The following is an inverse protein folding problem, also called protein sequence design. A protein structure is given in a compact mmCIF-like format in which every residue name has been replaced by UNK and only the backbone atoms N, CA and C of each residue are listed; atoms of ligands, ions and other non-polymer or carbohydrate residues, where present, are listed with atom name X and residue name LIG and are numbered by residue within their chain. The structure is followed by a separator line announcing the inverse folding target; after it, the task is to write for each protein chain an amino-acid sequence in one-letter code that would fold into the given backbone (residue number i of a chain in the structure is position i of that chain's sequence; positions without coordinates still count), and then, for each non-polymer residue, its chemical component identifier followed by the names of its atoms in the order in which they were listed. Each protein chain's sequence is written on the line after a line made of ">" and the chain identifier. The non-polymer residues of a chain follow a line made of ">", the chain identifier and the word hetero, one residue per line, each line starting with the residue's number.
data_IF_253922535724
#
_entry.id   IF_253922535724
#
_cell.length_a   1.000
_cell.length_b   1.000
_cell.length_c   1.000
_cell.angle_alpha   90.00
_cell.angle_beta   90.00
_cell.angle_gamma   90.00
#
_symmetry.space_group_name_H-M   'P 1'
#
loop_
_entity.id
_entity.type
_entity.pdbx_description
1 polymer ?
#
# COMPACT_ATOMS: atom_id res chain seq x y z
N UNK A 1 16.33 -0.68 23.22
CA UNK A 1 15.46 -1.84 22.18
C UNK A 1 15.06 -0.86 20.98
N UNK A 2 16.39 -0.87 20.05
CA UNK A 2 16.50 0.09 18.97
C UNK A 2 17.08 -0.25 17.88
N UNK A 3 17.65 -1.97 17.89
CA UNK A 3 18.61 -2.52 17.06
C UNK A 3 17.41 -3.53 16.37
N UNK A 4 15.88 -4.17 17.03
CA UNK A 4 15.41 -4.99 16.12
C UNK A 4 14.99 -4.13 14.76
N UNK A 5 14.14 -2.92 15.27
CA UNK A 5 13.77 -1.85 14.37
C UNK A 5 14.63 -2.01 13.10
N UNK A 6 15.73 -1.59 13.56
CA UNK A 6 16.84 -1.18 11.76
C UNK A 6 17.32 -2.87 11.39
N UNK A 7 16.94 -3.84 11.65
CA UNK A 7 17.14 -5.30 10.99
C UNK A 7 16.48 -5.70 10.32
N UNK A 8 14.81 -5.18 10.57
CA UNK A 8 13.63 -5.23 9.55
C UNK A 8 14.21 -4.15 8.48
N UNK A 9 14.68 -2.93 8.41
CA UNK A 9 14.28 -2.20 7.54
C UNK A 9 15.59 -1.91 6.63
N UNK A 10 16.11 -3.03 7.08
CA UNK A 10 17.77 -3.21 6.08
C UNK A 10 17.60 -4.12 4.99
N UNK A 11 16.57 -4.90 5.02
CA UNK A 11 16.61 -6.00 3.88
C UNK A 11 15.65 -5.52 2.90
N UNK A 12 14.34 -5.37 3.89
CA UNK A 12 12.43 -5.78 2.75
C UNK A 12 12.26 -4.50 2.12
N UNK A 13 12.62 -3.30 2.51
CA UNK A 13 11.98 -1.80 1.98
C UNK A 13 11.00 -1.64 2.54
N UNK A 14 10.57 -0.36 2.16
CA UNK A 14 9.40 0.04 2.73
C UNK A 14 8.38 0.28 1.24
N UNK A 15 6.77 0.29 1.50
CA UNK A 15 5.86 0.76 0.29
C UNK A 15 5.26 1.38 1.10
N UNK A 16 5.19 2.77 0.78
CA UNK A 16 3.93 3.97 1.37
C UNK A 16 2.94 3.89 0.55
N UNK A 17 1.55 3.89 0.83
CA UNK A 17 0.36 3.84 0.14
C UNK A 17 -0.74 4.80 0.74
N UNK A 18 -0.81 6.15 -0.13
CA UNK A 18 -1.58 7.20 -0.25
C UNK A 18 -3.25 7.19 -0.62
N UNK A 19 -3.67 7.83 0.04
CA UNK A 19 -5.34 7.61 -0.30
C UNK A 19 -6.07 8.71 -0.26
N UNK A 20 -6.32 9.07 -1.06
CA UNK A 20 -7.03 10.61 -1.19
C UNK A 20 -8.87 10.50 -1.15
N UNK A 21 -9.22 10.65 0.24
CA UNK A 21 -10.95 10.91 0.41
C UNK A 21 -11.41 11.84 -0.03
N UNK A 22 -12.79 12.08 -0.26
CA UNK A 22 -13.66 13.57 -0.07
C UNK A 22 -14.11 13.53 0.85
N UNK A 23 -14.92 14.37 1.50
CA UNK A 23 -15.88 14.50 2.70
C UNK A 23 -16.76 13.68 2.63
N UNK A 24 -17.57 12.63 2.11
CA UNK A 24 -17.85 11.89 1.58
C UNK A 24 -17.59 10.19 2.11
N UNK A 25 -16.47 10.49 2.27
CA UNK A 25 -15.90 8.74 2.10
C UNK A 25 -15.38 7.99 1.18
N UNK A 26 -15.71 9.01 0.22
CA UNK A 26 -15.06 8.11 -1.37
C UNK A 26 -13.77 8.36 -1.38
N UNK A 27 -13.01 7.52 -2.11
CA UNK A 27 -11.71 7.59 -2.98
C UNK A 27 -12.03 8.03 -4.40
N UNK A 28 -11.27 9.42 -4.31
CA UNK A 28 -11.37 10.38 -5.49
C UNK A 28 -10.71 9.93 -6.78
N UNK A 29 -9.66 9.19 -6.39
CA UNK A 29 -8.64 8.78 -7.28
C UNK A 29 -7.60 7.43 -6.83
N UNK A 30 -7.49 6.78 -7.63
CA UNK A 30 -6.41 5.63 -7.46
C UNK A 30 -4.75 6.14 -6.48
N UNK A 31 -5.28 4.73 -5.56
CA UNK A 31 -3.85 5.22 -5.13
C UNK A 31 -2.34 5.30 -5.11
N UNK A 32 -2.01 6.26 -4.29
CA UNK A 32 -0.17 6.56 -5.14
C UNK A 32 0.57 5.34 -3.94
N UNK A 33 1.25 4.96 -4.81
CA UNK A 33 2.05 3.42 -4.10
C UNK A 33 4.01 4.15 -4.32
N UNK A 34 4.26 4.69 -3.08
CA UNK A 34 5.90 5.11 -3.61
C UNK A 34 6.67 4.03 -2.42
N UNK A 35 7.47 2.85 -3.52
CA UNK A 35 8.37 2.12 -2.98
C UNK A 35 9.83 2.98 -2.87
N UNK A 36 10.54 2.30 -1.90
CA UNK A 36 11.70 2.53 -1.23
C UNK A 36 12.27 1.43 -0.71
N UNK A 37 13.60 0.73 -1.59
CA UNK A 37 14.87 -0.39 -0.55
C UNK A 37 13.81 -1.00 -1.08
N UNK A 38 12.41 -1.69 -1.52
CA UNK A 38 11.43 -2.93 -1.98
C UNK A 38 12.13 -3.34 -4.01
N UNK A 39 11.19 -1.79 -4.19
CA UNK A 39 11.07 -2.22 -5.82
C UNK A 39 11.68 -1.13 -6.53
N UNK A 40 12.47 -0.87 -7.24
CA UNK A 40 13.29 -0.29 -8.27
C UNK A 40 12.32 0.21 -9.61
N UNK A 41 11.79 2.14 -9.48
CA UNK A 41 10.45 2.45 -10.01
C UNK A 41 11.00 2.57 -11.73
N UNK A 42 12.15 1.91 -12.19
CA UNK A 42 12.18 1.63 -13.92
C UNK A 42 11.68 0.69 -14.23
N UNK A 43 11.42 -0.22 -13.58
CA UNK A 43 11.56 -1.98 -14.24
C UNK A 43 10.20 -2.24 -13.94
N UNK A 44 9.99 -1.47 -12.74
CA UNK A 44 8.23 -2.18 -11.88
C UNK A 44 7.02 -1.42 -12.19
N UNK A 45 6.86 -0.01 -12.68
CA UNK A 45 6.08 0.78 -13.05
C UNK A 45 4.46 0.18 -13.00
N UNK A 46 4.67 -1.00 -14.15
CA UNK A 46 3.38 -2.07 -14.79
C UNK A 46 2.97 -2.61 -12.97
N UNK A 47 3.61 -3.34 -12.52
CA UNK A 47 3.49 -3.85 -11.10
C UNK A 47 2.50 -2.97 -10.05
N UNK A 48 3.45 -1.75 -9.70
CA UNK A 48 2.89 -0.90 -8.70
C UNK A 48 1.74 -0.33 -9.49
N UNK A 49 0.96 0.01 -10.74
CA UNK A 49 0.27 0.47 -10.84
C UNK A 49 -1.10 -0.77 -11.09
N UNK A 50 -1.12 -1.88 -11.38
CA UNK A 50 -1.59 -2.89 -11.23
C UNK A 50 -2.10 -3.24 -9.70
N UNK A 51 -0.89 -2.67 -8.65
CA UNK A 51 -1.16 -3.24 -7.38
C UNK A 51 -2.28 -2.10 -6.78
N UNK A 52 -2.08 -0.47 -7.65
CA UNK A 52 -2.82 0.49 -7.45
C UNK A 52 -4.05 -0.08 -7.79
N UNK A 53 -4.51 -0.05 -9.45
CA UNK A 53 -5.89 -0.55 -9.59
C UNK A 53 -6.77 -1.76 -8.96
N UNK A 54 -6.12 -2.45 -8.88
CA UNK A 54 -6.58 -3.75 -7.88
C UNK A 54 -7.02 -3.15 -6.62
N UNK A 55 -5.85 -2.77 -5.98
CA UNK A 55 -6.60 -2.04 -4.37
C UNK A 55 -7.48 -1.41 -4.66
N UNK A 56 -7.66 -0.10 -4.76
CA UNK A 56 -9.03 0.35 -5.44
C UNK A 56 -10.11 -0.45 -5.20
N UNK A 57 -10.10 -1.35 -6.39
CA UNK A 57 -11.19 -1.99 -6.25
C UNK A 57 -11.53 -3.29 -5.33
N UNK A 58 -10.74 -3.27 -4.19
CA UNK A 58 -10.84 -4.19 -3.56
C UNK A 58 -11.48 -3.38 -1.95
N UNK A 59 -11.31 -1.83 -2.22
CA UNK A 59 -11.42 -1.26 -0.52
C UNK A 59 -12.47 -0.67 -0.98
N UNK A 60 -12.91 -0.19 -2.60
CA UNK A 60 -14.60 0.13 -2.88
C UNK A 60 -15.48 -0.75 -2.52
N UNK A 61 -15.11 -1.76 -2.57
CA UNK A 61 -16.19 -3.13 -2.46
C UNK A 61 -16.34 -3.20 -1.54
N UNK A 62 -15.72 -2.27 -0.20
CA UNK A 62 -16.17 -2.44 1.15
C UNK A 62 -17.27 -1.22 1.39
N UNK A 63 -18.34 -2.08 2.12
CA UNK A 63 -19.14 -0.72 2.44
C UNK A 63 -19.07 0.10 3.92
N UNK A 64 -19.15 1.46 3.85
CA UNK A 64 -18.84 2.49 4.35
C UNK A 64 -17.43 2.65 4.67
N UNK A 65 -16.30 2.93 3.92
CA UNK A 65 -15.05 3.48 3.58
C UNK A 65 -14.37 4.11 4.64
N UNK A 66 -14.12 3.13 5.70
CA UNK A 66 -13.40 3.81 7.17
C UNK A 66 -11.73 4.02 6.81
N UNK A 67 -11.12 4.71 7.72
CA UNK A 67 -9.84 4.93 7.92
C UNK A 67 -9.12 3.22 7.89
N UNK A 68 -9.79 2.68 8.97
CA UNK A 68 -9.23 1.24 9.57
C UNK A 68 -10.17 0.65 8.46
N UNK A 69 -10.49 0.35 7.55
CA UNK A 69 -10.94 -0.62 6.91
C UNK A 69 -9.91 -0.66 5.47
N UNK A 70 -9.79 0.89 5.24
CA UNK A 70 -8.18 0.79 4.35
C UNK A 70 -6.99 0.40 4.61
N UNK A 71 -7.04 0.85 5.72
CA UNK A 71 -5.75 0.14 6.87
C UNK A 71 -5.49 -0.97 6.37
N UNK A 72 -6.97 -1.94 6.63
CA UNK A 72 -6.44 -3.82 6.71
C UNK A 72 -6.61 -4.46 5.54
N UNK A 73 -7.61 -3.72 4.64
CA UNK A 73 -7.61 -3.72 3.05
C UNK A 73 -5.99 -3.88 2.20
N UNK A 74 -5.28 -2.73 2.40
CA UNK A 74 -4.23 -2.69 1.88
C UNK A 74 -3.31 -3.37 2.99
N UNK A 75 -3.16 -3.50 3.75
CA UNK A 75 -1.96 -4.63 4.70
C UNK A 75 -1.97 -6.11 3.87
N UNK A 76 -3.52 -6.38 3.68
CA UNK A 76 -3.38 -8.16 3.50
C UNK A 76 -3.69 -8.10 2.03
N UNK A 77 -3.65 -7.27 1.26
CA UNK A 77 -3.88 -7.11 -0.23
C UNK A 77 -2.43 -7.10 -0.74
N UNK A 78 -1.52 -6.38 -0.19
CA UNK A 78 -0.68 -5.80 -0.67
C UNK A 78 0.55 -6.56 0.19
N UNK A 79 0.46 -7.13 1.21
CA UNK A 79 1.28 -8.36 1.61
C UNK A 79 1.19 -8.98 0.43
N UNK A 80 -0.15 -9.96 0.60
CA UNK A 80 0.13 -11.04 -0.35
C UNK A 80 0.34 -10.85 -1.79
N UNK A 81 -0.03 -9.62 -2.16
CA UNK A 81 0.26 -9.17 -3.92
C UNK A 81 2.01 -9.04 -4.04
N UNK A 82 2.61 -8.23 -3.47
CA UNK A 82 3.94 -8.23 -3.25
C UNK A 82 4.99 -9.44 -3.15
N UNK A 83 4.18 -10.49 -2.42
CA UNK A 83 4.76 -11.70 -1.48
C UNK A 83 5.43 -12.54 -3.21
N UNK A 84 3.57 -12.65 -3.24
CA UNK A 84 3.20 -13.39 -4.69
C UNK A 84 4.33 -13.28 -5.78
N UNK A 85 4.38 -12.05 -6.04
CA UNK A 85 5.00 -11.37 -7.09
C UNK A 85 6.55 -11.15 -7.07
N UNK A 86 7.39 -11.04 -5.87
CA UNK A 86 8.27 -10.87 -5.66
C UNK A 86 9.09 -11.77 -4.78
N UNK A 87 8.50 -12.70 -3.83
CA UNK A 87 9.05 -13.45 -2.86
C UNK A 87 9.28 -12.69 -1.88
N UNK A 88 8.97 -10.84 -1.57
CA UNK A 88 9.76 -10.26 -0.76
C UNK A 88 8.15 -9.71 0.38
N UNK A 89 8.49 -9.41 1.30
CA UNK A 89 7.15 -8.85 2.53
C UNK A 89 7.72 -7.28 3.13
N UNK A 90 7.47 -6.24 1.88
CA UNK A 90 8.24 -4.67 2.48
C UNK A 90 7.21 -4.32 3.21
N UNK A 91 7.44 -3.40 4.62
CA UNK A 91 6.70 -2.47 5.45
C UNK A 91 5.78 -1.71 4.49
N UNK A 92 4.36 -2.26 4.90
CA UNK A 92 3.31 -1.28 4.50
C UNK A 92 2.81 -0.16 5.14
N UNK A 93 3.03 0.92 5.19
CA UNK A 93 2.16 2.27 5.39
C UNK A 93 1.45 2.73 4.89
N UNK A 94 0.20 2.62 4.80
CA UNK A 94 -1.22 3.39 4.16
C UNK A 94 -1.08 4.54 5.27
N UNK A 95 -1.70 5.43 4.52
CA UNK A 95 -1.80 6.78 4.48
C UNK A 95 -3.18 7.44 3.95
N UNK A 96 -3.96 7.67 4.46
CA UNK A 96 -5.19 8.27 4.34
C UNK A 96 -5.34 10.00 4.62
N UNK A 97 -5.78 10.75 3.60
CA UNK A 97 -5.41 12.07 3.55
C UNK A 97 -7.03 12.67 2.91
N UNK A 98 -7.52 13.61 3.66
CA UNK A 98 -8.81 14.09 3.67
C UNK A 98 -8.33 15.04 2.99
N UNK A 99 -9.47 15.68 1.49
CA UNK A 99 -9.30 16.40 0.51
C UNK A 99 -10.68 17.12 0.44
#
# INVERSE_FOLDING_TARGET
>A
VVLGDRAILGNEGVVVVIFKLDRGGKIIDFPEIISRGFIFEKISKDLLDEASKRLKRQVEKKVNIKKSIIHGVTLDYLGKFFFQKTGRRPMILPVVVEV
#
